data_IF_703896035492
#
_entry.id   IF_703896035492
#
_cell.length_a   1.000
_cell.length_b   1.000
_cell.length_c   1.000
_cell.angle_alpha   90.00
_cell.angle_beta   90.00
_cell.angle_gamma   90.00
#
_symmetry.space_group_name_H-M   'P 1'
#
loop_
_entity.id
_entity.type
_entity.pdbx_description
1 polymer ?
#
# COMPACT_ATOMS: atom_id res chain seq x y z
N UNK A 1 20.17 -4.45 2.89
CA UNK A 1 18.98 -3.94 3.34
C UNK A 1 18.59 -2.71 2.55
N UNK A 2 20.08 -1.59 1.95
CA UNK A 2 19.88 -0.55 0.77
C UNK A 2 18.83 -1.36 -0.38
N UNK A 3 19.38 -2.23 -1.09
CA UNK A 3 18.31 -2.87 -2.02
C UNK A 3 17.28 -3.39 -1.59
N UNK A 4 16.98 -4.04 -0.84
CA UNK A 4 15.34 -4.19 -0.21
C UNK A 4 14.64 -3.24 -0.34
N UNK A 5 15.15 -1.95 0.61
CA UNK A 5 14.53 -1.03 1.20
C UNK A 5 13.87 -0.19 -0.52
N UNK A 6 15.36 -0.07 -1.46
CA UNK A 6 14.53 0.49 -2.57
C UNK A 6 13.54 -0.05 -3.42
N UNK A 7 13.60 -1.99 -2.98
CA UNK A 7 12.55 -2.19 -4.18
C UNK A 7 11.24 -2.28 -3.75
N UNK A 8 11.09 -2.16 -2.41
CA UNK A 8 9.86 -1.81 -1.36
C UNK A 8 9.05 -0.70 -2.11
N UNK A 9 10.05 0.34 -2.39
CA UNK A 9 9.65 1.87 -3.08
C UNK A 9 9.12 1.55 -3.89
N UNK A 10 9.86 0.79 -4.89
CA UNK A 10 9.21 0.74 -6.17
C UNK A 10 8.04 -0.18 -6.41
N UNK A 11 7.94 -1.06 -5.34
CA UNK A 11 6.68 -1.82 -5.82
C UNK A 11 5.29 -0.81 -4.55
N UNK A 12 5.80 -0.34 -4.00
CA UNK A 12 4.62 0.30 -3.14
C UNK A 12 4.21 1.60 -4.17
N UNK A 13 4.88 2.22 -4.75
CA UNK A 13 4.75 2.69 -6.04
C UNK A 13 3.79 2.50 -7.33
N UNK A 14 3.97 1.43 -7.55
CA UNK A 14 3.43 0.50 -8.52
C UNK A 14 1.92 0.64 -8.08
N UNK A 15 2.28 -0.31 -6.68
CA UNK A 15 0.76 -0.40 -6.18
C UNK A 15 -0.06 0.88 -6.17
N UNK A 16 0.73 1.81 -5.61
CA UNK A 16 -0.36 3.49 -5.48
C UNK A 16 -0.45 3.86 -6.70
N UNK A 17 0.27 3.81 -7.64
CA UNK A 17 -0.32 3.97 -8.91
C UNK A 17 -1.51 3.50 -9.28
N UNK A 18 -1.64 1.94 -9.24
CA UNK A 18 -2.67 1.53 -9.85
C UNK A 18 -3.98 1.84 -8.87
N UNK A 19 -3.72 2.26 -7.54
CA UNK A 19 -5.06 2.47 -6.64
C UNK A 19 -5.05 3.87 -7.05
N UNK A 20 -4.29 4.61 -7.22
CA UNK A 20 -4.32 5.80 -7.97
C UNK A 20 -6.11 5.79 -8.86
N UNK A 21 -5.27 5.01 -9.71
CA UNK A 21 -6.31 4.95 -11.06
C UNK A 21 -7.75 4.62 -10.84
N UNK A 22 -7.84 3.39 -9.28
CA UNK A 22 -8.79 2.84 -8.90
C UNK A 22 -9.91 3.83 -8.62
N UNK A 23 -9.12 4.90 -7.58
CA UNK A 23 -9.65 6.07 -7.01
C UNK A 23 -10.23 6.70 -8.23
N UNK A 24 -9.98 7.12 -9.07
CA UNK A 24 -10.89 8.01 -10.19
C UNK A 24 -12.55 7.31 -10.45
N UNK A 25 -12.80 5.75 -9.85
CA UNK A 25 -13.72 5.58 -10.52
C UNK A 25 -14.91 5.50 -9.56
N UNK A 26 -15.99 6.14 -9.55
CA UNK A 26 -16.95 6.85 -8.11
C UNK A 26 -17.04 5.27 -7.26
N UNK A 27 -18.04 5.83 -6.48
CA UNK A 27 -18.77 4.38 -5.33
C UNK A 27 -17.38 3.56 -4.88
N UNK A 28 -16.66 3.50 -5.45
CA UNK A 28 -14.80 2.40 -5.06
C UNK A 28 -14.02 2.89 -4.20
N UNK A 29 -14.56 4.49 -4.27
CA UNK A 29 -13.36 5.42 -3.36
C UNK A 29 -12.96 4.74 -2.00
N UNK A 30 -13.96 4.31 -1.27
CA UNK A 30 -14.21 3.95 0.22
C UNK A 30 -13.25 2.76 0.47
N UNK A 31 -13.77 1.75 -0.40
CA UNK A 31 -13.46 0.19 -0.53
C UNK A 31 -11.51 0.01 -0.97
N UNK A 32 -11.46 1.14 -1.93
CA UNK A 32 -9.62 1.40 -2.06
C UNK A 32 -9.14 2.01 -1.22
N UNK A 33 -9.34 2.77 -0.41
CA UNK A 33 -8.90 3.20 0.52
C UNK A 33 -8.42 2.52 1.69
N UNK A 34 -9.41 1.57 2.25
CA UNK A 34 -9.17 0.40 2.71
C UNK A 34 -8.16 -0.26 2.83
N UNK A 35 -7.99 -0.68 1.32
CA UNK A 35 -6.69 -1.12 0.54
C UNK A 35 -5.24 -0.96 0.87
N UNK A 36 -4.96 0.40 1.09
CA UNK A 36 -4.13 1.08 1.66
C UNK A 36 -3.11 0.69 2.51
N UNK A 37 -3.79 -0.15 3.48
CA UNK A 37 -3.49 -0.60 4.88
C UNK A 37 -2.60 -1.97 4.95
N UNK A 38 -3.07 -2.32 3.78
CA UNK A 38 -2.34 -3.77 3.14
C UNK A 38 -1.37 -3.96 2.53
N UNK A 39 -1.16 -2.87 2.18
CA UNK A 39 0.11 -2.63 0.87
C UNK A 39 1.44 -2.91 1.61
N UNK A 40 1.63 -2.70 2.87
CA UNK A 40 2.97 -2.84 3.44
C UNK A 40 3.01 -4.85 3.77
N UNK A 41 1.71 -4.99 4.32
CA UNK A 41 1.33 -6.55 4.48
C UNK A 41 1.84 -7.37 3.18
N UNK A 42 1.57 -7.18 1.83
CA UNK A 42 1.52 -7.59 0.49
C UNK A 42 2.55 -7.50 -0.01
N UNK A 43 3.47 -6.57 0.25
CA UNK A 43 4.73 -6.37 -0.10
C UNK A 43 5.72 -7.49 0.58
N UNK A 44 5.66 -7.23 2.21
CA UNK A 44 6.42 -8.03 3.08
C UNK A 44 6.26 -9.43 2.71
N UNK A 45 4.79 -10.00 2.33
CA UNK A 45 4.74 -11.81 1.96
C UNK A 45 5.24 -11.68 0.64
N UNK A 46 5.21 -10.88 -0.68
CA UNK A 46 5.90 -11.04 -2.09
C UNK A 46 7.01 -11.04 -1.70
N UNK A 47 7.88 -10.44 -0.70
CA UNK A 47 9.65 -10.63 -1.08
C UNK A 47 10.27 -12.03 -0.31
N UNK A 48 8.75 -11.98 1.01
CA UNK A 48 9.60 -13.38 1.80
C UNK A 48 9.13 -14.46 0.57
N UNK A 49 7.99 -14.64 -0.17
CA UNK A 49 7.39 -16.02 -0.68
C UNK A 49 8.26 -16.18 -1.83
N UNK A 50 8.96 -15.15 -2.21
CA UNK A 50 10.08 -15.10 -3.59
C UNK A 50 11.71 -15.57 -2.94
N UNK A 51 11.86 -15.64 -1.82
CA UNK A 51 13.12 -15.89 -1.49
C UNK A 51 13.75 -14.95 -1.24
N UNK A 52 13.22 -13.10 -1.73
CA UNK A 52 14.65 -12.00 -2.29
C UNK A 52 15.00 -11.58 -1.14
N UNK A 53 14.40 -12.46 0.26
CA UNK A 53 14.62 -12.14 1.82
C UNK A 53 15.15 -13.55 2.86
N UNK A 54 15.80 -13.51 3.15
CA UNK A 54 16.20 -14.27 4.09
C UNK A 54 15.44 -14.17 5.31
N UNK A 55 15.80 -14.65 6.71
CA UNK A 55 15.02 -14.59 7.87
C UNK A 55 14.55 -13.06 7.85
N UNK A 56 13.69 -12.69 8.28
CA UNK A 56 13.23 -10.86 8.20
C UNK A 56 12.72 -11.06 9.49
N UNK A 57 13.45 -9.94 10.35
CA UNK A 57 12.90 -9.41 11.71
C UNK A 57 11.43 -8.80 12.06
N UNK A 58 10.94 -8.70 12.71
CA UNK A 58 9.69 -8.13 12.65
C UNK A 58 10.20 -6.58 12.60
N UNK A 59 11.09 -5.56 12.94
CA UNK A 59 11.79 -4.44 12.36
C UNK A 59 12.25 -4.08 11.28
N UNK A 60 12.85 -5.35 10.44
CA UNK A 60 12.93 -4.88 8.69
C UNK A 60 11.12 -4.99 8.22
N UNK A 61 10.55 -6.16 8.62
CA UNK A 61 9.20 -6.02 7.79
C UNK A 61 8.39 -4.85 8.56
N UNK A 62 8.56 -3.76 9.33
CA UNK A 62 8.16 -3.02 10.03
C UNK A 62 8.16 -1.56 8.82
N UNK A 63 10.14 -1.95 8.57
CA UNK A 63 10.51 -0.73 7.33
C UNK A 63 9.98 -0.94 6.30
N UNK A 64 9.79 -1.99 5.91
CA UNK A 64 9.04 -2.57 4.35
C UNK A 64 8.16 -2.12 4.34
N UNK A 65 7.16 -1.88 5.70
CA UNK A 65 6.00 -2.47 5.29
C UNK A 65 5.54 -0.30 5.39
N UNK A 66 6.29 0.33 5.95
CA UNK A 66 6.46 2.02 6.42
C UNK A 66 6.89 2.53 5.22
N UNK A 67 7.66 2.28 4.33
CA UNK A 67 8.06 2.57 3.37
C UNK A 67 7.40 2.44 1.94
N UNK A 68 7.14 1.00 1.91
CA UNK A 68 6.35 0.48 0.97
C UNK A 68 4.90 1.50 1.12
N UNK A 69 4.40 1.31 2.45
CA UNK A 69 2.73 2.07 2.29
C UNK A 69 2.83 4.14 2.11
N UNK A 70 3.74 4.52 2.36
CA UNK A 70 4.11 5.83 2.21
C UNK A 70 4.11 5.81 0.30
N UNK A 71 5.20 5.32 0.44
CA UNK A 71 5.66 5.33 -1.43
C UNK A 71 4.26 5.53 -1.83
N UNK A 72 3.18 4.29 -2.18
CA UNK A 72 2.10 4.20 -2.62
C UNK A 72 1.36 5.34 -2.43
N UNK A 73 1.17 5.54 -0.85
CA UNK A 73 0.09 7.41 -1.35
C UNK A 73 0.62 8.34 -1.97
N UNK A 74 2.20 8.52 -2.04
CA UNK A 74 2.59 9.48 -2.67
C UNK A 74 2.50 9.31 -4.48
N UNK A 75 2.82 7.87 -4.64
CA UNK A 75 2.38 7.71 -6.38
C UNK A 75 0.79 7.81 -6.86
N UNK A 76 0.13 7.28 -5.38
CA UNK A 76 -1.32 7.38 -6.21
C UNK A 76 -1.65 8.86 -6.04
N UNK A 77 -1.34 9.63 -5.29
CA UNK A 77 -1.48 10.79 -5.29
C UNK A 77 -1.14 11.91 -6.70
N UNK A 78 -0.25 11.82 -6.76
CA UNK A 78 0.65 11.83 -8.32
C UNK A 78 -0.11 11.19 -9.23
N UNK A 79 -1.28 10.40 -9.54
CA UNK A 79 -1.71 9.95 -10.40
C UNK A 79 -3.18 10.51 -10.11
N UNK A 80 -3.97 10.34 -9.51
CA UNK A 80 -5.21 10.55 -8.79
C UNK A 80 -5.24 11.97 -8.72
N UNK A 81 -4.59 13.38 -8.28
CA UNK A 81 -4.79 14.42 -8.05
C UNK A 81 -4.92 14.85 -9.28
N UNK A 82 -4.02 15.12 -10.41
CA UNK A 82 -3.60 15.59 -11.58
C UNK A 82 -5.27 15.34 -12.62
N UNK A 83 -5.40 13.85 -12.54
CA UNK A 83 -6.33 13.34 -13.50
C UNK A 83 -7.95 13.59 -12.61
N UNK A 84 -7.98 13.51 -11.65
CA UNK A 84 -9.32 14.12 -10.69
C UNK A 84 -9.85 15.61 -11.00
N UNK A 85 -8.64 16.49 -10.98
CA UNK A 85 -8.88 17.76 -11.31
C UNK A 85 -9.41 18.05 -12.79
N UNK A 86 -8.12 17.57 -13.69
CA UNK A 86 -9.19 17.82 -15.21
C UNK A 86 -10.18 17.24 -15.18
N UNK A 87 -11.02 16.17 -14.98
CA UNK A 87 -12.01 15.22 -15.02
C UNK A 87 -13.24 16.80 -14.33
N UNK A 88 -12.70 17.10 -13.02
CA UNK A 88 -13.81 18.15 -12.68
C UNK A 88 -14.02 19.25 -13.25
N UNK A 89 -12.70 19.86 -13.76
CA UNK A 89 -12.61 20.92 -14.84
C UNK A 89 -13.72 20.95 -16.00
N UNK A 90 -13.60 19.51 -16.99
CA UNK A 90 -14.26 19.17 -18.11
C UNK A 90 -16.15 19.31 -17.60
N UNK A 91 -16.35 18.32 -16.66
CA UNK A 91 -17.54 18.19 -15.87
C UNK A 91 -18.59 19.43 -15.70
N UNK A 92 -17.20 20.09 -14.50
CA UNK A 92 -17.93 21.42 -14.34
C UNK A 92 -18.93 22.26 -15.26
N UNK A 93 -17.18 22.42 -16.37
CA UNK A 93 -17.67 23.39 -17.20
C UNK A 93 -18.81 22.77 -18.33
N UNK A 94 -19.01 21.85 -18.50
CA UNK A 94 -20.12 21.34 -18.87
C UNK A 94 -21.23 20.52 -18.68
N UNK A 95 -21.50 20.78 -17.38
CA UNK A 95 -22.78 20.25 -17.35
C UNK A 95 -23.29 20.63 -15.52
N UNK A 96 -22.10 21.01 -14.97
CA UNK A 96 -22.68 21.95 -13.97
C UNK A 96 -23.01 21.59 -12.76
N UNK A 97 -22.64 19.91 -13.08
CA UNK A 97 -22.80 18.82 -11.78
C UNK A 97 -21.56 18.86 -11.23
N UNK A 98 -21.13 18.42 -10.22
CA UNK A 98 -19.75 17.77 -9.62
C UNK A 98 -19.93 16.13 -9.52
N UNK A 99 -20.06 15.69 -10.45
CA UNK A 99 -20.18 13.83 -10.28
C UNK A 99 -19.23 13.22 -9.58
N UNK A 100 -18.00 14.16 -9.12
CA UNK A 100 -17.11 13.54 -8.28
C UNK A 100 -16.82 13.83 -6.96
N UNK A 101 -17.61 14.83 -6.41
CA UNK A 101 -17.75 15.50 -5.18
C UNK A 101 -16.50 15.22 -4.42
N UNK A 102 -15.01 15.82 -4.96
CA UNK A 102 -13.79 14.88 -4.67
C UNK A 102 -13.66 14.89 -3.63
N UNK A 103 -13.61 14.74 -2.36
CA UNK A 103 -13.17 15.01 -0.87
C UNK A 103 -12.01 16.22 -1.11
N UNK A 104 -11.04 15.93 -2.33
CA UNK A 104 -9.67 16.45 -2.14
C UNK A 104 -9.51 17.87 -2.72
N UNK A 105 -10.83 18.36 -4.17
CA UNK A 105 -10.42 18.80 -4.68
C UNK A 105 -11.69 20.11 -4.53
N UNK A 106 -12.91 20.19 -3.90
CA UNK A 106 -13.86 20.87 -4.12
C UNK A 106 -13.62 22.55 -3.41
N UNK A 107 -12.51 22.86 -2.23
CA UNK A 107 -12.68 23.71 -1.62
C UNK A 107 -11.10 24.32 -1.03
N UNK A 108 -10.29 23.30 -1.14
CA UNK A 108 -8.89 23.40 -0.49
C UNK A 108 -7.76 24.32 -1.21
N UNK A 109 -7.01 25.35 -0.79
CA UNK A 109 -5.77 26.26 -1.21
C UNK A 109 -4.82 24.92 -2.03
N UNK A 110 -4.08 25.41 -2.91
CA UNK A 110 -3.51 24.85 -3.62
C UNK A 110 -2.10 24.43 -2.21
N UNK A 111 -2.20 25.32 -1.42
CA UNK A 111 -0.75 24.69 -0.23
C UNK A 111 -1.36 23.38 0.65
N UNK A 112 -2.88 23.45 0.88
CA UNK A 112 -3.76 22.33 1.53
C UNK A 112 -3.17 20.81 0.91
N UNK A 113 -3.46 20.75 -0.51
CA UNK A 113 -3.17 19.40 -0.98
C UNK A 113 -2.00 18.53 -0.64
N UNK A 114 -0.78 19.21 -1.18
CA UNK A 114 0.49 18.84 -0.65
C UNK A 114 0.60 18.71 0.53
N UNK A 115 0.38 19.47 1.67
CA UNK A 115 0.38 18.73 3.20
C UNK A 115 -0.57 17.70 3.45
N UNK A 116 -1.80 17.75 3.09
CA UNK A 116 -2.77 16.72 3.11
C UNK A 116 -2.22 15.20 2.90
N UNK A 117 -1.47 15.54 1.44
CA UNK A 117 -0.94 13.95 0.74
C UNK A 117 0.47 13.91 1.96
N UNK A 118 1.19 14.71 2.60
CA UNK A 118 2.33 14.57 3.26
C UNK A 118 1.92 13.72 4.66
N UNK A 119 0.51 14.45 5.09
CA UNK A 119 0.02 13.39 6.34
C UNK A 119 -0.69 12.59 6.02
N UNK A 120 -0.98 11.77 4.79
CA UNK A 120 -1.99 10.76 4.69
C UNK A 120 -0.60 9.87 4.07
N UNK A 121 0.36 10.26 3.73
CA UNK A 121 1.72 9.40 3.45
C UNK A 121 2.32 8.84 4.97
N UNK A 122 2.25 9.91 6.04
CA UNK A 122 2.86 9.52 7.41
C UNK A 122 1.63 8.63 7.90
N UNK A 123 0.09 8.52 7.92
CA UNK A 123 -0.44 7.72 8.61
C UNK A 123 -0.88 6.30 7.42
N UNK A 124 -0.17 6.59 6.26
CA UNK A 124 -0.20 5.08 5.57
C UNK A 124 0.90 4.58 5.87
N UNK A 125 2.07 5.46 6.28
CA UNK A 125 3.76 4.60 6.62
C UNK A 125 3.03 3.69 7.85
N UNK A 126 2.74 4.48 9.10
CA UNK A 126 2.39 3.68 10.15
C UNK A 126 1.27 2.53 10.17
N UNK A 127 0.72 2.86 9.50
CA UNK A 127 -0.52 1.58 9.36
C UNK A 127 0.11 0.31 8.48
N UNK A 128 0.86 0.63 7.55
CA UNK A 128 2.03 -0.42 6.84
C UNK A 128 3.18 -0.63 7.92
N UNK A 129 3.68 0.16 8.70
CA UNK A 129 4.48 -0.64 9.27
C UNK A 129 4.25 -2.15 10.27
N UNK A 130 2.62 -1.18 10.99
CA UNK A 130 2.02 -2.52 11.73
C UNK A 130 1.70 -3.51 10.75
N UNK A 131 1.38 -3.79 9.83
CA UNK A 131 0.84 -4.41 8.68
C UNK A 131 2.25 -5.56 8.18
N UNK A 132 3.28 -4.85 8.17
CA UNK A 132 4.58 -5.73 7.82
C UNK A 132 4.56 -6.21 9.17
N UNK A 133 4.80 -5.56 9.84
CA UNK A 133 5.37 -6.61 10.90
C UNK A 133 5.22 -7.46 11.45
N UNK A 134 3.36 -7.36 11.77
CA UNK A 134 2.79 -8.85 11.59
C UNK A 134 3.45 -9.81 10.53
N UNK A 135 3.33 -9.63 9.23
CA UNK A 135 3.81 -10.34 8.14
C UNK A 135 4.80 -11.28 8.80
N UNK A 136 6.00 -10.24 9.03
CA UNK A 136 7.33 -10.30 9.38
C UNK A 136 7.11 -11.51 10.90
N UNK A 137 6.61 -11.26 11.42
CA UNK A 137 6.38 -12.17 13.01
C UNK A 137 5.55 -13.62 13.07
N UNK A 138 4.59 -13.47 11.72
CA UNK A 138 4.02 -14.83 11.64
C UNK A 138 5.42 -15.57 10.76
N UNK A 139 6.12 -15.28 9.95
CA UNK A 139 6.82 -15.60 9.05
C UNK A 139 8.11 -16.41 10.34
N UNK A 140 8.70 -15.42 10.83
CA UNK A 140 9.02 -15.66 11.90
C UNK A 140 8.92 -16.61 12.78
N UNK A 141 7.24 -17.01 13.33
CA UNK A 141 6.97 -17.91 13.94
C UNK A 141 7.03 -19.51 13.10
N UNK A 142 6.86 -19.51 12.01
CA UNK A 142 6.82 -20.81 11.16
C UNK A 142 7.84 -21.22 10.94
N UNK A 143 8.82 -20.13 10.44
CA UNK A 143 10.23 -20.57 10.91
C UNK A 143 11.01 -21.20 11.91
N UNK A 144 10.32 -20.85 12.70
CA UNK A 144 11.03 -21.45 13.78
C UNK A 144 10.25 -22.44 14.79
N UNK A 145 8.86 -22.84 14.50
CA UNK A 145 8.28 -24.05 14.84
C UNK A 145 7.68 -24.71 13.20
N UNK A 146 8.65 -25.21 12.14
CA UNK A 146 8.20 -25.97 11.19
C UNK A 146 6.78 -26.83 11.30
N UNK A 147 6.06 -26.97 10.95
CA UNK A 147 4.61 -27.78 10.79
C UNK A 147 5.49 -29.08 11.21
N UNK A 148 5.17 -30.23 11.89
CA UNK A 148 5.40 -31.41 11.90
C UNK A 148 5.04 -32.01 10.42
N UNK A 149 5.72 -32.11 9.59
CA UNK A 149 5.34 -32.97 8.21
C UNK A 149 5.04 -34.40 8.72
N UNK A 150 3.74 -34.70 8.82
CA UNK A 150 3.49 -36.20 9.20
C UNK A 150 4.70 -36.77 9.09
N UNK A 151 5.01 -37.79 10.06
CA UNK A 151 5.94 -38.99 9.62
C UNK A 151 4.57 -40.15 9.15
N UNK A 152 4.87 -40.04 8.22
CA UNK A 152 4.43 -40.90 6.53
C UNK A 152 5.15 -42.34 7.40
N UNK A 153 4.77 -42.94 8.36
CA UNK A 153 5.35 -44.45 8.61
C UNK A 153 5.14 -45.08 7.31
N UNK A 154 5.81 -45.36 6.58
CA UNK A 154 6.00 -46.78 5.35
C UNK A 154 5.83 -47.85 6.51
N UNK A 155 4.74 -48.28 6.63
CA UNK A 155 5.50 -49.91 7.37
C UNK A 155 5.20 -50.84 6.11
N UNK A 156 6.74 -51.32 6.14
CA UNK A 156 7.26 -52.17 5.29
C UNK A 156 6.67 -53.51 6.01
N UNK A 157 5.49 -53.90 5.30
CA UNK A 157 5.42 -55.36 5.30
C UNK A 157 5.80 -56.13 3.93
#
# INVERSE_FOLDING_TARGET
>A
MKLLIKSSIVLGAILGAILGVILLIPYVQALACFTYIFIGSAIVFYMKRNSFVGILSPQDGAIIGAVSGSSAIIASSVIYLPISFLINMIFRASTGLNPFGSFWVTSYSLLVIPMLVFFMALLSALFNAFSGLVVAYVYGLIENNPPEEGQIYIEQE
#
